data_IF_737459468631
#
_entry.id   IF_737459468631
#
_cell.length_a   1.000
_cell.length_b   1.000
_cell.length_c   1.000
_cell.angle_alpha   90.00
_cell.angle_beta   90.00
_cell.angle_gamma   90.00
#
_symmetry.space_group_name_H-M   'P 1'
#
loop_
_entity.id
_entity.type
_entity.pdbx_description
1 polymer ?
#
# COMPACT_ATOMS: atom_id res chain seq x y z
N UNK A 1 -58.03 -53.23 -19.48
CA UNK A 1 -56.57 -54.51 -19.73
C UNK A 1 -55.16 -54.27 -19.85
N UNK A 2 -54.09 -54.40 -19.39
CA UNK A 2 -52.95 -54.90 -19.35
C UNK A 2 -51.87 -53.84 -18.51
N UNK A 3 -51.78 -53.74 -17.38
CA UNK A 3 -51.00 -53.08 -16.24
C UNK A 3 -49.67 -53.21 -17.17
N UNK A 4 -49.16 -52.05 -16.94
CA UNK A 4 -47.45 -52.27 -17.59
C UNK A 4 -46.73 -51.07 -16.13
N UNK A 5 -45.85 -51.79 -15.13
CA UNK A 5 -45.55 -51.02 -14.17
C UNK A 5 -44.44 -50.53 -14.77
N UNK A 6 -44.36 -49.22 -14.30
CA UNK A 6 -42.55 -48.62 -14.32
C UNK A 6 -41.65 -48.52 -13.19
N UNK A 7 -40.63 -49.45 -13.71
CA UNK A 7 -39.54 -49.09 -12.07
C UNK A 7 -38.78 -48.27 -11.81
N UNK A 8 -38.89 -48.33 -10.30
CA UNK A 8 -37.90 -47.05 -9.53
C UNK A 8 -36.55 -47.20 -10.12
N UNK A 9 -35.78 -46.14 -10.87
CA UNK A 9 -34.64 -45.73 -10.62
C UNK A 9 -34.50 -45.17 -9.06
N UNK A 10 -33.89 -45.58 -8.40
CA UNK A 10 -33.01 -44.70 -7.35
C UNK A 10 -31.91 -44.17 -7.28
N UNK A 11 -32.27 -42.74 -7.70
CA UNK A 11 -31.11 -42.19 -8.08
C UNK A 11 -29.94 -41.83 -7.26
N UNK A 12 -28.86 -42.62 -6.99
CA UNK A 12 -27.72 -42.79 -6.77
C UNK A 12 -27.38 -40.65 -6.63
N UNK A 13 -27.60 -39.89 -5.76
CA UNK A 13 -27.05 -38.50 -5.46
C UNK A 13 -25.51 -39.00 -4.96
N UNK A 14 -24.48 -38.63 -5.49
CA UNK A 14 -22.98 -38.36 -5.15
C UNK A 14 -22.65 -37.50 -4.26
N UNK A 15 -22.76 -37.70 -2.96
CA UNK A 15 -22.13 -36.79 -1.62
C UNK A 15 -21.31 -36.16 -2.10
N UNK A 16 -20.74 -34.92 -2.68
CA UNK A 16 -19.63 -34.23 -2.44
C UNK A 16 -19.30 -34.00 -1.17
N UNK A 17 -18.46 -34.79 -0.66
CA UNK A 17 -17.97 -34.53 0.65
C UNK A 17 -17.17 -33.29 0.82
N UNK A 18 -17.01 -32.13 0.74
CA UNK A 18 -16.34 -31.04 1.05
C UNK A 18 -15.12 -31.57 2.21
N UNK A 19 -14.12 -31.80 1.85
CA UNK A 19 -12.71 -31.69 3.03
C UNK A 19 -13.29 -30.79 3.33
N UNK A 20 -13.08 -30.24 4.67
CA UNK A 20 -12.64 -28.97 4.94
C UNK A 20 -11.26 -29.17 5.42
N UNK A 21 -10.47 -27.93 5.04
CA UNK A 21 -8.94 -28.23 4.68
C UNK A 21 -8.60 -27.98 6.71
N UNK A 22 -7.89 -28.94 6.76
CA UNK A 22 -7.47 -29.26 8.69
C UNK A 22 -7.30 -27.86 8.91
N UNK A 23 -7.98 -26.97 10.03
CA UNK A 23 -7.48 -25.59 10.38
C UNK A 23 -6.56 -26.06 11.66
N UNK A 24 -5.26 -27.15 11.92
CA UNK A 24 -4.51 -27.42 12.13
C UNK A 24 -3.20 -26.59 11.56
N UNK A 25 -3.11 -24.98 11.92
CA UNK A 25 -2.74 -23.85 11.49
C UNK A 25 -1.15 -24.27 12.60
N UNK A 26 0.09 -24.31 12.23
CA UNK A 26 1.19 -24.59 12.88
C UNK A 26 1.24 -24.43 14.40
N UNK A 27 1.04 -25.20 15.34
CA UNK A 27 0.74 -24.96 16.51
C UNK A 27 2.37 -23.93 17.30
N UNK A 28 2.31 -22.91 18.18
CA UNK A 28 3.17 -22.09 18.57
C UNK A 28 4.04 -23.22 19.07
N UNK A 29 5.46 -22.79 18.78
CA UNK A 29 6.24 -23.81 19.71
C UNK A 29 7.48 -25.02 18.71
N UNK A 30 6.63 -25.30 17.75
CA UNK A 30 7.53 -25.96 16.30
C UNK A 30 8.06 -25.23 15.52
N UNK A 31 8.82 -24.64 15.78
CA UNK A 31 9.95 -23.78 14.39
C UNK A 31 11.28 -24.91 14.11
N UNK A 32 11.14 -25.24 13.06
CA UNK A 32 12.76 -26.02 12.67
C UNK A 32 14.02 -24.79 12.86
N UNK A 33 14.67 -25.11 13.64
CA UNK A 33 15.83 -24.54 13.71
C UNK A 33 16.78 -24.08 12.50
N UNK A 34 16.36 -24.49 11.18
CA UNK A 34 16.76 -24.21 9.78
C UNK A 34 16.88 -23.04 9.36
N UNK A 35 18.36 -22.10 9.09
CA UNK A 35 17.81 -20.90 8.67
C UNK A 35 17.17 -20.47 7.25
N UNK A 36 16.73 -21.28 6.88
CA UNK A 36 15.90 -21.20 5.56
C UNK A 36 14.35 -20.52 5.94
N UNK A 37 13.99 -20.46 6.69
CA UNK A 37 12.55 -20.17 7.51
C UNK A 37 12.17 -18.65 7.26
N UNK A 38 13.35 -17.90 7.72
CA UNK A 38 13.38 -16.40 7.22
C UNK A 38 13.32 -15.90 5.60
N UNK A 39 13.38 -16.81 4.73
CA UNK A 39 13.11 -16.98 3.46
C UNK A 39 11.57 -16.84 2.77
N UNK A 40 10.99 -17.62 3.39
CA UNK A 40 9.94 -18.10 3.23
C UNK A 40 9.02 -16.73 3.34
N UNK A 41 8.86 -15.70 5.13
CA UNK A 41 8.16 -14.60 5.05
C UNK A 41 7.87 -13.72 4.69
N UNK A 42 9.22 -13.15 3.64
CA UNK A 42 9.30 -12.11 3.39
C UNK A 42 9.07 -11.59 1.91
N UNK A 43 8.42 -12.78 0.95
CA UNK A 43 7.99 -12.19 -0.40
C UNK A 43 6.89 -12.33 -0.99
N UNK A 44 5.91 -12.25 -0.09
CA UNK A 44 4.46 -12.74 -0.39
C UNK A 44 3.51 -11.28 -0.23
N UNK A 45 4.03 -10.97 0.60
CA UNK A 45 3.36 -9.45 0.64
C UNK A 45 4.02 -8.37 -0.08
N UNK A 46 4.78 -8.22 -0.88
CA UNK A 46 5.84 -6.87 -1.61
C UNK A 46 4.69 -6.51 -2.48
N UNK A 47 3.75 -4.93 -1.86
CA UNK A 47 3.00 -4.33 -2.70
C UNK A 47 3.54 -3.05 -3.30
N UNK A 48 3.32 -2.08 -4.59
CA UNK A 48 3.43 -1.31 -4.59
C UNK A 48 2.75 0.03 -4.47
N UNK A 49 3.07 0.82 -4.28
CA UNK A 49 2.37 2.05 -3.82
C UNK A 49 2.48 3.02 -4.02
N UNK A 50 1.94 3.98 -4.22
CA UNK A 50 1.61 5.67 -4.64
C UNK A 50 1.94 6.30 -3.75
N UNK A 51 2.11 7.16 -2.83
CA UNK A 51 1.80 7.59 -1.52
C UNK A 51 2.09 8.83 -1.79
N UNK A 52 0.94 10.33 -1.20
CA UNK A 52 1.12 11.48 -1.49
C UNK A 52 1.16 12.21 0.10
N UNK A 53 1.73 13.02 0.12
CA UNK A 53 1.81 13.82 1.24
C UNK A 53 1.59 15.29 1.21
N UNK A 54 0.72 15.86 1.93
CA UNK A 54 0.93 17.28 1.71
C UNK A 54 0.86 17.68 2.93
N UNK A 55 1.84 18.50 3.24
CA UNK A 55 2.77 19.69 4.63
C UNK A 55 2.15 20.47 4.50
N UNK A 56 1.99 21.54 5.75
CA UNK A 56 1.90 22.90 6.02
C UNK A 56 2.18 23.81 5.02
N UNK A 57 1.99 24.91 4.39
CA UNK A 57 2.68 25.91 4.21
C UNK A 57 3.78 26.66 4.86
N UNK A 58 3.65 26.81 6.11
CA UNK A 58 4.91 27.35 7.14
C UNK A 58 5.75 27.04 6.86
N UNK A 59 6.05 25.71 6.45
CA UNK A 59 7.74 25.08 6.60
C UNK A 59 8.38 25.54 5.29
N UNK A 60 9.68 25.26 5.26
CA UNK A 60 10.54 25.98 4.02
C UNK A 60 10.67 24.51 3.04
N UNK A 61 10.87 24.42 1.70
CA UNK A 61 11.02 23.81 0.69
C UNK A 61 12.32 22.66 1.11
N UNK A 62 13.24 23.19 1.71
CA UNK A 62 14.44 22.38 2.30
C UNK A 62 13.75 21.76 3.55
N UNK A 63 12.75 21.86 4.75
CA UNK A 63 12.40 21.43 5.47
C UNK A 63 11.43 20.12 4.90
N UNK A 64 10.76 20.02 3.81
CA UNK A 64 9.93 19.28 3.46
C UNK A 64 10.64 18.09 2.92
N UNK A 65 11.69 18.42 2.24
CA UNK A 65 13.05 17.71 1.31
C UNK A 65 13.55 17.04 2.90
N UNK A 66 13.85 17.12 3.29
CA UNK A 66 14.53 16.79 4.83
C UNK A 66 13.40 15.56 5.73
N UNK A 67 12.44 16.32 5.66
CA UNK A 67 10.96 15.30 6.36
C UNK A 67 10.82 14.08 5.46
N UNK A 68 11.10 14.46 3.78
CA UNK A 68 10.89 13.09 3.44
C UNK A 68 12.17 12.19 3.27
N UNK A 69 12.93 12.95 2.88
CA UNK A 69 14.46 12.09 3.66
C UNK A 69 14.08 11.00 4.60
N UNK A 70 13.79 11.37 5.93
CA UNK A 70 13.08 11.23 7.21
C UNK A 70 12.23 9.81 7.39
N UNK A 71 10.95 10.05 6.14
CA UNK A 71 10.64 9.36 5.90
C UNK A 71 11.00 8.03 4.80
N UNK A 72 11.94 8.04 4.04
CA UNK A 72 12.59 7.29 2.99
C UNK A 72 13.12 6.54 4.04
N UNK A 73 14.03 6.82 4.62
CA UNK A 73 14.88 6.61 5.56
C UNK A 73 13.91 4.94 6.89
N UNK A 74 12.99 6.30 7.11
CA UNK A 74 12.26 4.64 8.35
C UNK A 74 11.47 3.81 7.42
N UNK A 75 11.09 4.03 6.17
CA UNK A 75 10.69 2.83 5.46
C UNK A 75 11.57 1.97 4.93
N UNK A 76 12.80 1.95 4.81
CA UNK A 76 13.97 1.39 4.74
C UNK A 76 14.36 0.31 6.42
N UNK A 77 14.07 0.86 7.00
CA UNK A 77 14.49 0.25 8.50
C UNK A 77 13.20 -0.57 8.54
N UNK A 78 11.77 -0.53 7.79
CA UNK A 78 10.91 -1.30 8.06
C UNK A 78 10.53 -2.37 6.65
N UNK A 79 11.83 -2.41 5.80
CA UNK A 79 12.42 -3.46 4.79
C UNK A 79 11.07 -3.10 3.78
N UNK A 80 10.86 -1.90 3.57
CA UNK A 80 10.51 -1.02 2.35
C UNK A 80 11.82 -0.65 1.49
N UNK A 81 11.26 -0.19 0.21
CA UNK A 81 12.12 0.55 -0.70
C UNK A 81 11.44 1.62 -1.17
N UNK A 82 12.28 2.80 -1.01
CA UNK A 82 11.22 3.94 -1.88
C UNK A 82 12.43 4.04 -3.44
N UNK A 83 11.71 3.99 -4.20
CA UNK A 83 11.90 4.22 -5.66
C UNK A 83 12.16 5.54 -5.88
N UNK A 84 10.86 6.39 -6.21
CA UNK A 84 10.70 7.70 -7.16
C UNK A 84 10.73 8.51 -5.53
N UNK A 85 11.22 10.07 -5.98
CA UNK A 85 10.89 10.93 -4.95
C UNK A 85 10.21 12.06 -5.61
N UNK A 86 8.93 12.70 -5.82
CA UNK A 86 8.87 14.26 -5.79
C UNK A 86 8.28 15.29 -5.35
N UNK A 87 9.03 16.13 -5.16
CA UNK A 87 8.33 17.75 -4.79
C UNK A 87 7.97 18.19 -6.17
N UNK A 88 6.33 18.58 -5.49
CA UNK A 88 5.41 19.65 -6.43
C UNK A 88 5.15 20.80 -6.31
N UNK A 89 5.70 21.22 -5.21
CA UNK A 89 6.00 22.66 -4.79
C UNK A 89 4.30 23.02 -3.66
N UNK A 90 4.33 24.15 -3.57
CA UNK A 90 3.51 25.06 -2.74
C UNK A 90 2.11 25.02 -4.10
N UNK A 91 0.91 24.15 -3.56
CA UNK A 91 0.19 24.26 -4.48
C UNK A 91 -1.29 24.70 -3.61
N UNK A 92 -2.32 25.25 -4.43
CA UNK A 92 -3.40 25.59 -3.73
C UNK A 92 -4.18 24.15 -3.80
N UNK A 93 -5.16 24.47 -2.13
CA UNK A 93 -6.38 22.76 -2.24
C UNK A 93 -7.24 23.18 -2.67
N UNK A 94 -7.97 22.37 -2.94
CA UNK A 94 -9.10 22.56 -3.53
C UNK A 94 -10.58 23.16 -2.58
N UNK A 95 -9.76 22.77 -1.33
CA UNK A 95 -10.82 22.87 -0.53
C UNK A 95 -9.69 23.51 1.11
N UNK A 96 -10.57 24.17 1.91
CA UNK A 96 -9.20 24.58 3.11
C UNK A 96 -9.20 23.09 3.98
N UNK A 97 -7.91 22.96 4.49
CA UNK A 97 -7.63 21.71 5.01
C UNK A 97 -7.12 22.71 6.20
N UNK A 98 -7.28 22.09 8.03
CA UNK A 98 -6.65 22.45 8.71
C UNK A 98 -6.73 24.30 8.53
N UNK A 99 -7.80 24.89 8.28
CA UNK A 99 -7.87 26.18 8.00
C UNK A 99 -6.57 26.97 6.88
N UNK A 100 -5.97 26.65 6.15
CA UNK A 100 -4.89 26.62 5.30
C UNK A 100 -5.38 26.07 3.75
N UNK A 101 -5.33 27.15 2.88
CA UNK A 101 -5.92 26.82 1.65
C UNK A 101 -4.22 26.38 0.76
N UNK A 102 -3.00 26.72 1.34
CA UNK A 102 -2.30 26.05 0.30
C UNK A 102 -1.65 24.71 0.92
N UNK A 103 -0.98 23.89 0.33
CA UNK A 103 -0.18 23.16 1.13
C UNK A 103 1.27 22.39 0.18
N UNK A 104 2.19 22.18 0.74
CA UNK A 104 3.31 21.65 -0.22
C UNK A 104 2.83 20.01 -0.32
N UNK A 105 2.89 19.50 -1.48
CA UNK A 105 3.16 18.11 -2.20
C UNK A 105 3.91 17.60 -2.36
N UNK A 106 4.31 16.05 -1.89
CA UNK A 106 5.39 15.20 -2.31
C UNK A 106 4.83 14.26 -2.92
N UNK A 107 5.11 13.03 -3.66
CA UNK A 107 5.25 11.81 -4.18
C UNK A 107 5.85 10.95 -3.97
N UNK A 108 5.67 9.53 -2.99
CA UNK A 108 6.96 8.67 -2.78
C UNK A 108 6.18 7.56 -3.45
N UNK A 109 7.27 6.77 -3.80
CA UNK A 109 7.13 5.51 -5.05
C UNK A 109 7.66 4.15 -3.82
N UNK A 110 6.45 3.86 -2.80
CA UNK A 110 6.86 2.66 -1.92
C UNK A 110 7.15 1.33 -2.62
N UNK A 111 7.98 0.70 -2.55
CA UNK A 111 7.63 -1.24 -2.68
C UNK A 111 8.14 -1.48 -1.57
N UNK A 112 6.93 -2.49 -0.61
CA UNK A 112 7.32 -3.00 0.47
C UNK A 112 6.24 -3.43 1.26
N UNK A 113 6.24 -4.24 2.04
CA UNK A 113 5.27 -4.98 2.88
C UNK A 113 4.06 -3.77 3.50
N UNK A 114 3.03 -4.36 3.56
CA UNK A 114 1.86 -3.45 3.97
C UNK A 114 1.68 -2.78 5.04
N UNK A 115 2.32 -3.95 5.97
CA UNK A 115 3.01 -3.31 7.58
C UNK A 115 3.70 -2.34 7.65
N UNK A 116 4.48 -1.91 6.63
CA UNK A 116 5.62 -0.48 6.83
C UNK A 116 4.95 0.46 6.20
N UNK A 117 3.86 0.76 5.46
CA UNK A 117 3.02 1.33 4.59
C UNK A 117 2.21 2.02 6.01
N UNK A 118 1.44 1.10 6.47
CA UNK A 118 0.38 1.34 7.88
C UNK A 118 0.89 1.78 9.17
N UNK A 119 2.43 1.60 9.15
CA UNK A 119 3.10 2.31 10.26
C UNK A 119 3.64 3.61 9.55
N UNK A 120 3.77 3.94 8.56
CA UNK A 120 4.13 4.94 8.12
C UNK A 120 2.73 5.99 8.19
N UNK A 121 1.97 5.80 8.00
CA UNK A 121 0.19 6.83 7.86
C UNK A 121 -0.05 6.55 9.29
N UNK A 122 0.20 5.61 10.61
CA UNK A 122 -0.10 5.70 11.99
C UNK A 122 0.95 7.29 12.06
N UNK A 123 2.02 7.34 12.02
CA UNK A 123 3.02 8.22 12.29
C UNK A 123 2.61 9.50 11.20
N UNK A 124 2.52 9.99 10.39
CA UNK A 124 1.75 10.80 9.61
C UNK A 124 0.37 11.28 10.14
N UNK A 125 -0.27 10.53 10.64
CA UNK A 125 -1.26 11.27 11.47
C UNK A 125 -0.81 11.54 12.44
N UNK A 126 0.10 11.37 13.39
CA UNK A 126 0.42 11.79 14.60
C UNK A 126 1.12 13.49 14.67
N UNK A 127 1.71 13.26 13.24
CA UNK A 127 2.80 14.31 12.93
C UNK A 127 2.03 15.92 12.39
N UNK A 128 2.18 16.69 13.10
CA UNK A 128 1.67 18.27 13.13
C UNK A 128 1.95 18.54 11.70
N UNK A 129 3.10 18.62 11.20
CA UNK A 129 3.59 19.56 10.06
C UNK A 129 2.34 18.58 8.57
N UNK A 130 1.81 17.66 8.99
CA UNK A 130 1.01 16.86 7.68
C UNK A 130 -0.39 17.12 7.73
N UNK A 131 -0.49 17.38 6.87
CA UNK A 131 -2.06 18.31 6.46
C UNK A 131 -2.86 17.41 6.44
N UNK A 132 -2.58 16.51 5.50
CA UNK A 132 -3.02 15.42 4.91
C UNK A 132 -1.85 14.55 4.16
N UNK A 133 -2.25 12.83 3.99
CA UNK A 133 -1.93 11.85 3.14
C UNK A 133 -2.50 11.06 2.50
N UNK A 134 -2.17 10.74 1.25
CA UNK A 134 -2.91 9.21 0.44
C UNK A 134 -2.38 8.50 0.08
N UNK A 135 -2.51 7.06 0.10
CA UNK A 135 -1.81 5.69 -0.13
C UNK A 135 -2.70 4.90 -1.19
N UNK A 136 -2.46 4.62 -2.01
CA UNK A 136 -2.79 4.04 -3.36
C UNK A 136 -2.04 3.15 -3.90
N UNK A 137 -2.39 1.94 -3.67
CA UNK A 137 -1.92 0.68 -4.07
C UNK A 137 -1.76 0.42 -5.87
N UNK A 138 -0.70 0.28 -6.36
CA UNK A 138 -0.63 0.09 -7.75
C UNK A 138 -0.09 -1.39 -8.27
N UNK A 139 -0.21 -1.48 -9.38
CA UNK A 139 -0.37 -3.08 -10.15
C UNK A 139 1.98 -2.32 -10.68
N UNK A 140 1.94 -1.30 -11.10
CA UNK A 140 3.52 -0.81 -11.51
C UNK A 140 3.52 0.09 -11.04
N UNK A 141 4.92 0.94 -10.51
CA UNK A 141 5.77 2.20 -10.67
C UNK A 141 5.69 2.48 -11.62
N UNK A 142 5.55 4.21 -12.14
CA UNK A 142 6.04 4.57 -13.49
C UNK A 142 7.41 5.33 -12.85
N UNK A 143 8.97 5.90 -13.50
CA UNK A 143 9.95 5.91 -13.68
C UNK A 143 9.64 7.50 -14.06
N UNK A 144 8.88 7.57 -14.70
CA UNK A 144 8.61 8.77 -15.60
C UNK A 144 7.91 9.94 -14.67
N UNK A 145 8.48 11.39 -15.08
CA UNK A 145 8.40 12.60 -13.98
C UNK A 145 6.50 12.58 -14.41
N UNK A 146 5.96 12.99 -13.39
CA UNK A 146 4.25 13.21 -12.98
C UNK A 146 3.72 13.92 -14.00
N UNK A 147 2.67 13.93 -14.51
CA UNK A 147 1.87 15.33 -15.54
C UNK A 147 2.32 16.56 -14.76
N UNK A 148 2.16 16.53 -13.66
CA UNK A 148 2.25 17.40 -12.85
C UNK A 148 3.06 18.52 -12.56
N UNK A 149 4.42 17.58 -12.89
CA UNK A 149 6.03 18.74 -13.60
C UNK A 149 5.71 18.67 -14.34
N UNK A 150 5.30 17.81 -15.67
CA UNK A 150 5.43 18.08 -17.38
C UNK A 150 4.99 19.60 -17.37
N UNK A 151 3.45 19.59 -16.90
CA UNK A 151 2.48 20.97 -17.34
C UNK A 151 3.51 22.43 -16.51
N UNK A 152 4.39 22.20 -15.98
CA UNK A 152 5.19 23.14 -15.57
C UNK A 152 6.07 23.44 -16.23
N UNK A 153 6.73 22.77 -16.92
CA UNK A 153 7.55 22.96 -18.16
C UNK A 153 7.24 23.66 -19.83
N UNK A 154 5.80 23.32 -19.91
CA UNK A 154 5.27 23.81 -20.93
C UNK A 154 4.62 25.48 -21.31
N UNK A 155 4.80 26.22 -19.55
CA UNK A 155 4.59 27.35 -19.48
C UNK A 155 5.49 28.04 -19.06
N UNK A 156 6.89 27.82 -19.36
CA UNK A 156 8.20 28.85 -19.64
C UNK A 156 8.24 28.74 -20.53
N UNK A 157 8.27 28.01 -21.68
CA UNK A 157 7.82 28.66 -23.16
C UNK A 157 6.94 29.41 -23.62
#
# INVERSE_FOLDING_TARGET
KCALHPHSLAGMRPSLVWNEPDEEGPSPGSFPLSGAAWLYYGTENMALYEHVVITRPDISPAQVETFVEELSGFLKEKGASVGKTEYWGLRNLAYPIKKQRKGHYSLLNIDGPADAVQELERRLRISDDVMRYMTIRVEALSDEPSPVLSRKDRRRD
#
